data_IF_302746660513
#
_entry.id   IF_302746660513
#
_cell.length_a   1.000
_cell.length_b   1.000
_cell.length_c   1.000
_cell.angle_alpha   90.00
_cell.angle_beta   90.00
_cell.angle_gamma   90.00
#
_symmetry.space_group_name_H-M   'P 1'
#
loop_
_entity.id
_entity.type
_entity.pdbx_description
1 polymer ?
#
# COMPACT_ATOMS: atom_id res chain seq x y z
N UNK A 1 -46.28 45.86 35.44
CA UNK A 1 -45.09 46.07 34.88
C UNK A 1 -44.76 44.61 35.58
N UNK A 2 -44.00 43.56 34.36
CA UNK A 2 -44.12 42.29 33.97
C UNK A 2 -42.36 42.88 34.32
N UNK A 3 -41.84 42.04 35.33
CA UNK A 3 -40.31 41.69 35.57
C UNK A 3 -39.74 40.37 34.92
N UNK A 4 -40.29 39.65 34.40
CA UNK A 4 -39.96 38.24 34.06
C UNK A 4 -39.02 38.16 32.60
N UNK A 5 -38.76 39.27 32.01
CA UNK A 5 -37.88 39.57 30.37
C UNK A 5 -36.51 38.90 31.01
N UNK A 6 -35.97 39.71 31.92
CA UNK A 6 -34.59 39.32 32.71
C UNK A 6 -34.47 38.00 33.01
N UNK A 7 -34.82 37.43 33.35
CA UNK A 7 -34.67 35.83 33.59
C UNK A 7 -34.21 34.68 32.91
N UNK A 8 -35.77 35.06 31.87
CA UNK A 8 -35.58 34.29 30.43
C UNK A 8 -34.73 34.81 29.30
N UNK A 9 -33.79 35.90 29.68
CA UNK A 9 -32.68 36.29 28.55
C UNK A 9 -31.45 35.62 29.32
N UNK A 10 -31.62 35.43 30.67
CA UNK A 10 -30.27 34.87 31.28
C UNK A 10 -29.97 33.30 30.90
N UNK A 11 -32.04 32.71 30.75
CA UNK A 11 -31.93 31.07 31.03
C UNK A 11 -31.16 30.87 29.18
N UNK A 12 -31.48 31.81 28.15
CA UNK A 12 -31.18 31.94 27.18
C UNK A 12 -29.78 31.74 26.27
N UNK A 13 -29.73 32.42 26.92
CA UNK A 13 -27.88 32.91 27.02
C UNK A 13 -27.36 31.65 27.43
N UNK A 14 -26.97 31.25 28.70
CA UNK A 14 -26.68 29.41 29.23
C UNK A 14 -27.10 28.26 27.99
N UNK A 15 -28.14 29.00 27.58
CA UNK A 15 -28.49 27.47 26.62
C UNK A 15 -27.59 27.81 25.73
N UNK A 16 -27.90 28.63 24.79
CA UNK A 16 -26.63 29.03 23.73
C UNK A 16 -25.06 28.58 23.97
N UNK A 17 -24.50 29.41 25.31
CA UNK A 17 -23.42 29.15 25.29
C UNK A 17 -23.21 27.70 25.69
N UNK A 18 -23.95 26.45 25.93
CA UNK A 18 -23.83 25.64 26.58
C UNK A 18 -24.02 24.32 25.19
N UNK A 19 -24.87 24.84 23.89
CA UNK A 19 -24.33 24.06 22.90
C UNK A 19 -23.30 24.69 21.73
N UNK A 20 -23.18 25.86 22.15
CA UNK A 20 -22.02 26.01 21.44
C UNK A 20 -20.50 25.28 22.45
N UNK A 21 -20.72 25.06 23.70
CA UNK A 21 -19.60 24.59 24.31
C UNK A 21 -19.41 22.99 23.92
N UNK A 22 -20.79 22.31 23.51
CA UNK A 22 -20.77 21.01 22.95
C UNK A 22 -20.49 20.68 21.91
N UNK A 23 -20.59 21.86 21.02
CA UNK A 23 -20.73 21.23 19.62
C UNK A 23 -18.88 21.60 19.61
N UNK A 24 -17.98 22.37 20.45
CA UNK A 24 -16.70 22.60 20.16
C UNK A 24 -16.25 21.14 20.75
N UNK A 25 -16.36 20.33 22.04
CA UNK A 25 -16.04 19.40 22.30
C UNK A 25 -15.94 18.24 21.41
N UNK A 26 -17.47 18.34 20.78
CA UNK A 26 -17.58 17.18 19.64
C UNK A 26 -16.71 17.66 18.25
N UNK A 27 -16.33 18.86 17.74
CA UNK A 27 -15.07 18.95 16.75
C UNK A 27 -13.70 18.50 17.26
N UNK A 28 -13.41 18.33 18.62
CA UNK A 28 -11.70 18.09 18.83
C UNK A 28 -11.24 16.41 19.58
N UNK A 29 -12.70 16.03 19.02
CA UNK A 29 -13.27 14.86 19.73
C UNK A 29 -12.92 14.04 18.06
N UNK A 30 -13.08 14.82 16.73
CA UNK A 30 -13.36 14.28 15.81
C UNK A 30 -11.66 14.30 15.01
N UNK A 31 -11.15 15.53 15.23
CA UNK A 31 -9.64 15.83 15.43
C UNK A 31 -8.76 14.73 16.04
N UNK A 32 -8.67 14.01 16.81
CA UNK A 32 -8.23 13.37 17.57
C UNK A 32 -7.93 11.67 17.59
N UNK A 33 -9.40 11.14 16.71
CA UNK A 33 -9.11 9.88 16.70
C UNK A 33 -9.41 9.04 15.12
N UNK A 34 -8.62 10.23 14.31
CA UNK A 34 -9.22 10.29 12.83
C UNK A 34 -7.86 9.87 11.94
N UNK A 35 -6.53 10.06 12.83
CA UNK A 35 -5.42 10.15 12.14
C UNK A 35 -3.90 9.32 12.16
N UNK A 36 -3.74 8.26 12.22
CA UNK A 36 -2.66 7.55 12.26
C UNK A 36 -2.80 5.95 11.40
N UNK A 37 -3.31 5.67 11.64
CA UNK A 37 -3.77 4.67 10.32
C UNK A 37 -4.34 4.53 9.02
N UNK A 38 -5.00 4.75 8.86
CA UNK A 38 -6.10 5.29 8.09
C UNK A 38 -5.30 5.85 6.70
N UNK A 39 -4.93 7.20 7.78
CA UNK A 39 -4.04 8.04 6.48
C UNK A 39 -2.99 7.66 6.01
N UNK A 40 -2.20 6.45 6.55
CA UNK A 40 -0.91 5.70 6.45
C UNK A 40 -1.00 4.69 4.77
N UNK A 41 -2.34 4.24 5.24
CA UNK A 41 -2.81 3.36 3.71
C UNK A 41 -2.98 4.41 2.73
N UNK A 42 -4.30 5.57 3.17
CA UNK A 42 -4.59 6.36 1.78
C UNK A 42 -3.38 6.63 1.01
N UNK A 43 -2.49 7.21 1.66
CA UNK A 43 -1.54 8.42 0.72
C UNK A 43 -0.17 7.24 0.38
N UNK A 44 -0.40 5.58 1.35
CA UNK A 44 0.33 4.83 0.41
C UNK A 44 -0.17 3.90 -1.03
N UNK A 45 -1.45 4.01 -1.21
CA UNK A 45 -1.95 3.41 -2.43
C UNK A 45 -0.93 4.25 -3.85
N UNK A 46 -1.07 3.87 -4.64
CA UNK A 46 -0.59 4.43 -6.02
C UNK A 46 -1.59 5.04 -6.08
N UNK A 47 -1.34 6.65 -6.94
CA UNK A 47 -2.09 7.78 -7.42
C UNK A 47 -1.77 7.28 -8.84
N UNK A 48 -3.06 6.50 -9.87
CA UNK A 48 -3.28 6.16 -11.02
C UNK A 48 -2.90 7.67 -11.81
N UNK A 49 -1.88 8.46 -12.22
CA UNK A 49 -2.72 9.04 -13.63
C UNK A 49 -3.63 8.49 -14.31
N UNK A 50 -4.69 9.50 -14.71
CA UNK A 50 -5.69 9.21 -15.53
C UNK A 50 -4.87 9.26 -16.76
N UNK A 51 -4.45 8.39 -17.38
CA UNK A 51 -4.06 7.97 -18.75
C UNK A 51 -5.26 8.45 -19.59
N UNK A 52 -4.77 9.48 -20.01
CA UNK A 52 -5.69 10.42 -21.20
C UNK A 52 -6.04 9.32 -22.52
N UNK A 53 -7.23 9.07 -22.86
CA UNK A 53 -7.77 8.37 -23.67
C UNK A 53 -7.91 9.45 -24.48
N UNK A 54 -6.72 9.66 -25.92
CA UNK A 54 -7.12 9.95 -26.93
C UNK A 54 -8.52 9.60 -27.34
N UNK A 55 -9.42 10.95 -28.14
CA UNK A 55 -10.61 10.71 -28.40
C UNK A 55 -10.12 10.78 -30.00
N UNK A 56 -10.23 9.62 -30.79
CA UNK A 56 -10.53 9.70 -32.55
C UNK A 56 -12.14 9.90 -32.67
N UNK A 57 -12.24 11.27 -32.97
CA UNK A 57 -13.35 11.69 -33.36
C UNK A 57 -13.81 11.10 -34.88
N UNK A 58 -14.87 10.26 -34.83
CA UNK A 58 -15.86 10.39 -35.79
C UNK A 58 -17.12 10.87 -36.01
N UNK A 59 -17.50 11.19 -36.90
CA UNK A 59 -18.64 12.08 -36.97
C UNK A 59 -19.80 11.66 -37.29
N UNK A 60 -21.14 11.57 -36.92
CA UNK A 60 -22.51 11.38 -37.32
C UNK A 60 -23.52 12.38 -36.35
N UNK A 61 -24.55 12.95 -36.54
CA UNK A 61 -25.09 14.28 -36.53
C UNK A 61 -26.78 13.17 -35.50
N UNK A 62 -27.28 13.99 -34.79
CA UNK A 62 -28.74 14.26 -34.83
C UNK A 62 -29.64 13.16 -34.50
N UNK A 63 -30.67 13.29 -33.49
CA UNK A 63 -32.05 13.80 -33.27
C UNK A 63 -32.34 13.42 -31.93
N UNK A 64 -33.48 14.30 -31.27
CA UNK A 64 -33.94 14.64 -30.32
C UNK A 64 -35.06 13.45 -29.59
N UNK A 65 -35.81 13.11 -28.63
CA UNK A 65 -36.47 13.48 -27.73
C UNK A 65 -36.68 12.86 -26.19
N UNK A 66 -37.01 13.80 -24.96
CA UNK A 66 -37.90 14.12 -24.45
C UNK A 66 -38.14 13.07 -23.42
N UNK A 67 -37.68 12.78 -22.08
CA UNK A 67 -38.49 12.81 -21.06
C UNK A 67 -38.31 11.39 -20.26
N UNK A 68 -38.66 11.34 -19.14
CA UNK A 68 -39.25 11.13 -17.51
C UNK A 68 -38.20 9.81 -16.38
N UNK A 69 -37.92 10.57 -15.02
CA UNK A 69 -38.14 9.33 -14.45
C UNK A 69 -37.36 8.37 -13.78
N UNK A 70 -36.68 9.01 -12.82
CA UNK A 70 -36.31 8.34 -11.44
C UNK A 70 -35.33 6.97 -11.55
N UNK A 71 -34.40 6.73 -11.39
CA UNK A 71 -33.95 5.68 -10.32
C UNK A 71 -32.17 5.49 -10.11
N UNK A 72 -31.81 5.86 -8.85
CA UNK A 72 -30.60 5.07 -8.32
C UNK A 72 -30.44 3.95 -8.65
N UNK A 73 -29.64 3.98 -9.72
CA UNK A 73 -28.57 2.17 -9.12
C UNK A 73 -27.17 2.84 -8.87
N UNK A 74 -26.97 2.13 -7.47
CA UNK A 74 -25.40 2.15 -7.23
C UNK A 74 -24.40 0.81 -8.41
N UNK A 75 -24.54 1.03 -9.25
CA UNK A 75 -23.20 0.61 -9.60
C UNK A 75 -21.95 0.08 -9.18
N UNK A 76 -21.88 -1.09 -9.01
CA UNK A 76 -20.65 -1.95 -7.89
C UNK A 76 -19.64 -1.79 -8.92
N UNK A 77 -19.42 -0.76 -9.39
CA UNK A 77 -17.68 -0.96 -10.15
C UNK A 77 -16.69 -1.89 -9.13
N UNK A 78 -17.20 -3.39 -9.24
CA UNK A 78 -15.28 -3.60 -8.60
C UNK A 78 -15.07 -4.70 -10.25
N UNK A 79 -14.40 -4.50 -10.98
CA UNK A 79 -13.03 -4.87 -11.73
C UNK A 79 -12.10 -5.80 -11.35
N UNK A 80 -12.30 -6.79 -11.69
CA UNK A 80 -10.72 -7.32 -11.35
C UNK A 80 -9.39 -7.16 -12.11
N UNK A 81 -8.62 -6.59 -11.73
CA UNK A 81 -7.64 -6.25 -12.76
C UNK A 81 -6.66 -7.47 -13.07
N UNK A 82 -6.89 -7.53 -14.46
CA UNK A 82 -5.94 -8.82 -15.21
C UNK A 82 -4.40 -8.69 -15.12
N UNK A 83 -3.58 -8.96 -14.61
CA UNK A 83 -2.14 -9.06 -15.04
C UNK A 83 -2.06 -9.70 -16.13
N UNK A 84 -1.35 -9.38 -17.20
CA UNK A 84 -1.17 -9.66 -18.64
C UNK A 84 -0.04 -10.48 -17.97
N UNK A 85 0.67 -11.76 -18.20
CA UNK A 85 1.52 -12.34 -18.79
C UNK A 85 2.23 -11.85 -19.67
N UNK A 86 3.28 -11.64 -20.11
CA UNK A 86 4.14 -11.36 -20.79
C UNK A 86 4.71 -12.83 -21.64
N UNK A 87 4.73 -13.41 -22.87
CA UNK A 87 4.80 -14.46 -23.33
C UNK A 87 5.66 -13.97 -24.82
N UNK A 88 7.11 -14.21 -24.00
CA UNK A 88 7.51 -13.71 -25.73
C UNK A 88 8.66 -14.57 -25.27
N UNK A 89 8.92 -16.02 -26.54
CA UNK A 89 9.89 -16.46 -26.62
C UNK A 89 10.36 -16.59 -28.02
N UNK A 90 11.30 -16.81 -28.59
CA UNK A 90 12.33 -17.12 -29.80
C UNK A 90 11.75 -16.20 -31.48
N UNK A 91 13.39 -15.72 -31.07
CA UNK A 91 14.18 -15.84 -32.15
C UNK A 91 14.08 -15.60 -33.30
N UNK A 92 14.92 -14.55 -34.14
CA UNK A 92 15.80 -14.95 -35.32
C UNK A 92 16.48 -14.00 -35.87
N UNK A 93 17.85 -14.83 -36.69
CA UNK A 93 18.81 -14.13 -36.56
C UNK A 93 18.95 -13.58 -37.97
N UNK A 94 19.73 -12.63 -38.60
CA UNK A 94 20.14 -12.60 -40.29
C UNK A 94 21.29 -11.72 -40.40
N UNK A 95 21.90 -12.39 -41.09
CA UNK A 95 23.71 -11.76 -40.90
C UNK A 95 23.88 -11.14 -42.61
N UNK A 96 25.21 -10.58 -42.72
CA UNK A 96 26.15 -9.84 -43.65
C UNK A 96 25.53 -8.83 -44.64
N UNK A 97 25.93 -7.58 -45.16
CA UNK A 97 27.51 -7.82 -45.30
C UNK A 97 28.13 -6.22 -45.90
N UNK A 98 29.40 -6.20 -45.46
CA UNK A 98 30.31 -4.72 -46.90
C UNK A 98 30.32 -3.88 -46.43
N UNK A 99 30.72 -2.71 -46.24
CA UNK A 99 32.24 -2.60 -46.82
C UNK A 99 32.90 -1.68 -46.18
N UNK A 100 34.58 -1.62 -46.72
CA UNK A 100 35.43 -1.04 -46.37
C UNK A 100 35.63 0.80 -46.57
N UNK A 101 35.96 1.75 -46.59
CA UNK A 101 36.76 2.64 -46.78
C UNK A 101 37.23 3.32 -45.66
N UNK A 102 38.31 3.74 -45.75
CA UNK A 102 39.62 4.48 -45.03
C UNK A 102 39.20 5.74 -44.38
N UNK A 103 39.68 6.34 -43.48
CA UNK A 103 40.09 7.50 -42.89
C UNK A 103 40.88 6.96 -41.36
N UNK A 104 41.83 7.05 -41.30
CA UNK A 104 42.82 6.65 -39.79
C UNK A 104 43.37 7.62 -39.55
N UNK A 105 43.28 9.40 -39.85
CA UNK A 105 44.02 10.46 -39.04
C UNK A 105 42.95 11.17 -38.08
N UNK A 106 41.71 10.65 -38.14
CA UNK A 106 40.69 11.70 -36.89
C UNK A 106 40.18 11.13 -35.88
N UNK A 107 40.15 9.92 -35.81
CA UNK A 107 39.93 9.34 -34.70
C UNK A 107 40.79 9.24 -33.12
N UNK A 108 42.06 9.65 -33.42
CA UNK A 108 43.01 9.81 -32.36
C UNK A 108 42.76 11.12 -31.45
N UNK A 109 41.92 11.82 -31.84
CA UNK A 109 41.48 13.27 -31.07
C UNK A 109 39.90 12.86 -30.74
N UNK A 110 39.17 12.34 -31.38
CA UNK A 110 38.25 12.58 -30.69
C UNK A 110 38.44 11.40 -29.30
N UNK A 111 38.77 10.64 -29.57
CA UNK A 111 39.19 9.53 -28.44
C UNK A 111 39.57 10.02 -27.18
N UNK A 112 40.48 11.04 -26.93
CA UNK A 112 40.48 12.24 -25.96
C UNK A 112 39.47 12.92 -25.17
N UNK A 113 38.62 13.19 -25.94
CA UNK A 113 37.73 14.39 -25.62
C UNK A 113 36.47 13.39 -25.39
N UNK A 114 36.30 12.67 -25.75
CA UNK A 114 35.12 11.41 -24.98
C UNK A 114 35.74 11.14 -24.04
N UNK A 115 36.82 10.48 -23.96
CA UNK A 115 37.41 10.26 -22.70
C UNK A 115 37.49 10.94 -21.38
N UNK A 116 37.30 12.82 -21.79
CA UNK A 116 37.19 13.55 -20.77
C UNK A 116 35.94 13.75 -20.27
N UNK A 117 34.83 13.56 -21.38
CA UNK A 117 33.97 14.30 -21.42
C UNK A 117 33.02 13.09 -20.03
N UNK A 118 33.21 11.38 -20.92
CA UNK A 118 32.57 10.59 -19.90
C UNK A 118 33.63 10.84 -18.26
N UNK A 119 34.98 11.23 -18.29
CA UNK A 119 35.57 11.55 -16.89
C UNK A 119 34.59 13.12 -16.45
N UNK A 120 34.36 13.85 -17.01
CA UNK A 120 33.61 14.80 -15.92
C UNK A 120 32.13 14.05 -15.89
N UNK A 121 31.25 13.45 -16.44
CA UNK A 121 30.33 13.17 -16.00
C UNK A 121 30.22 11.75 -15.16
N UNK A 122 31.33 10.97 -15.24
CA UNK A 122 31.62 10.32 -14.32
C UNK A 122 31.39 10.49 -12.95
N UNK A 123 32.22 11.88 -12.65
CA UNK A 123 32.26 12.57 -11.03
C UNK A 123 31.17 12.43 -10.14
N UNK A 124 29.64 12.40 -10.84
CA UNK A 124 28.51 12.24 -9.82
C UNK A 124 28.00 11.44 -10.12
N UNK A 125 27.50 10.19 -10.74
CA UNK A 125 26.86 8.80 -10.48
C UNK A 125 27.55 7.43 -10.53
N UNK A 126 27.54 6.71 -9.91
CA UNK A 126 28.10 5.29 -9.90
C UNK A 126 27.97 4.25 -11.42
N UNK A 127 28.92 4.27 -12.09
CA UNK A 127 28.90 3.76 -12.86
C UNK A 127 27.56 1.98 -12.76
N UNK A 128 26.79 1.64 -13.61
CA UNK A 128 26.38 0.61 -13.74
C UNK A 128 27.32 -0.43 -14.01
N UNK A 129 28.18 -0.87 -13.09
CA UNK A 129 29.04 -2.09 -13.54
C UNK A 129 27.85 -2.92 -13.65
N UNK A 130 28.37 -3.92 -14.47
CA UNK A 130 27.31 -5.40 -15.06
C UNK A 130 27.25 -6.51 -13.89
N UNK A 131 27.35 -6.07 -12.57
CA UNK A 131 26.88 -7.10 -11.24
C UNK A 131 25.30 -6.96 -11.23
N UNK A 132 24.79 -7.97 -11.98
CA UNK A 132 23.35 -8.37 -11.24
C UNK A 132 22.26 -7.11 -11.00
N UNK A 133 21.76 -6.17 -11.92
CA UNK A 133 21.36 -5.27 -11.73
C UNK A 133 19.82 -5.35 -11.51
N UNK A 134 19.37 -6.56 -10.99
CA UNK A 134 17.78 -6.61 -10.59
C UNK A 134 17.49 -7.46 -9.37
N UNK A 135 18.60 -7.70 -8.48
CA UNK A 135 18.39 -8.13 -6.88
C UNK A 135 17.35 -6.49 -6.14
N UNK A 136 16.19 -7.33 -6.23
CA UNK A 136 15.17 -7.02 -5.56
C UNK A 136 15.27 -6.51 -4.27
N UNK A 137 16.16 -6.99 -3.50
CA UNK A 137 16.69 -7.36 -2.31
C UNK A 137 16.19 -5.44 -1.74
N UNK A 138 16.14 -5.42 -0.51
CA UNK A 138 16.54 -4.54 0.59
C UNK A 138 18.13 -3.63 0.69
N UNK A 139 17.97 -2.47 0.46
CA UNK A 139 19.17 -2.22 1.05
C UNK A 139 19.77 -1.73 2.63
N UNK A 140 20.21 -1.61 3.50
CA UNK A 140 20.00 -1.67 4.76
C UNK A 140 21.28 -0.29 5.42
N UNK A 141 20.86 1.21 5.49
CA UNK A 141 22.18 1.76 5.65
C UNK A 141 22.14 2.05 7.53
N UNK A 142 23.61 2.33 7.63
CA UNK A 142 23.85 3.05 9.14
C UNK A 142 24.59 3.91 8.66
N UNK A 143 23.62 5.32 9.22
CA UNK A 143 24.04 6.77 9.37
C UNK A 143 24.20 7.40 10.96
N UNK A 144 26.09 7.48 11.06
CA UNK A 144 26.71 7.85 12.16
C UNK A 144 26.50 9.67 12.07
N UNK A 145 27.16 10.19 13.22
CA UNK A 145 26.99 11.34 13.80
C UNK A 145 26.05 12.29 13.57
N UNK A 146 24.68 11.46 13.72
CA UNK A 146 23.41 12.25 13.27
C UNK A 146 23.52 13.17 15.22
N UNK A 147 22.88 14.77 14.71
CA UNK A 147 22.63 15.97 15.61
C UNK A 147 21.43 15.31 16.28
N UNK A 148 21.07 15.28 17.37
CA UNK A 148 19.61 14.53 18.31
C UNK A 148 18.70 15.36 18.16
N UNK A 149 18.64 17.07 17.80
CA UNK A 149 17.70 17.69 17.15
C UNK A 149 17.18 17.46 16.17
N UNK A 150 17.68 16.47 14.97
CA UNK A 150 17.17 16.28 13.89
C UNK A 150 15.92 15.02 14.31
N UNK A 151 14.62 15.04 13.18
CA UNK A 151 13.45 14.03 13.49
C UNK A 151 13.91 13.40 12.26
N UNK A 152 13.68 12.07 12.49
CA UNK A 152 13.74 11.08 11.68
C UNK A 152 13.04 11.20 10.12
N UNK A 153 11.50 11.89 10.16
CA UNK A 153 11.31 12.66 9.65
C UNK A 153 11.86 13.60 8.56
N UNK A 154 12.83 14.27 8.92
CA UNK A 154 13.83 14.95 7.65
C UNK A 154 15.01 14.36 6.85
N UNK A 155 15.42 13.04 7.84
CA UNK A 155 16.20 12.34 7.39
C UNK A 155 15.43 11.36 5.96
N UNK A 156 13.84 11.04 6.55
CA UNK A 156 13.65 10.29 5.56
C UNK A 156 13.51 11.42 4.38
N UNK A 157 13.02 12.22 4.29
CA UNK A 157 12.82 13.21 3.38
C UNK A 157 13.65 13.29 2.71
N UNK A 158 15.08 13.76 3.08
CA UNK A 158 16.17 14.14 2.35
C UNK A 158 17.02 12.41 1.64
N UNK A 159 16.76 11.22 2.36
CA UNK A 159 16.99 9.94 2.02
C UNK A 159 16.25 9.64 0.39
N UNK A 160 14.88 10.00 0.45
CA UNK A 160 13.58 9.58 -0.18
C UNK A 160 13.67 10.41 -1.52
N UNK A 161 14.66 11.09 -1.55
CA UNK A 161 14.82 11.64 -3.15
C UNK A 161 16.32 10.49 -3.51
N UNK A 162 16.54 9.67 -3.37
CA UNK A 162 17.36 8.75 -4.25
C UNK A 162 16.24 7.06 -4.22
N UNK A 163 15.27 7.06 -3.65
CA UNK A 163 14.52 5.80 -3.71
C UNK A 163 13.83 6.22 -2.21
N UNK A 164 12.82 4.27 -2.81
CA UNK A 164 11.72 4.32 -1.66
C UNK A 164 12.12 4.05 -0.15
N UNK A 165 12.03 4.74 0.79
CA UNK A 165 12.57 4.10 2.13
C UNK A 165 10.94 3.40 2.44
N UNK A 166 11.62 2.29 3.38
CA UNK A 166 10.75 1.01 3.40
C UNK A 166 10.46 1.38 5.44
N UNK A 167 11.40 1.27 5.31
CA UNK A 167 11.95 1.91 7.52
C UNK A 167 12.79 2.77 7.80
N UNK A 168 12.37 2.95 8.72
CA UNK A 168 13.63 4.14 9.56
C UNK A 168 13.52 4.01 11.12
N UNK A 169 14.85 4.13 11.67
CA UNK A 169 14.63 3.84 13.17
C UNK A 169 16.05 5.26 13.34
N UNK A 170 15.79 5.34 14.69
CA UNK A 170 16.51 6.29 15.30
C UNK A 170 16.91 5.63 16.33
N UNK A 171 18.25 5.66 16.90
CA UNK A 171 18.71 4.95 17.91
C UNK A 171 20.01 5.94 18.68
N UNK A 172 19.67 6.17 20.04
CA UNK A 172 20.69 7.46 20.70
C UNK A 172 22.13 6.47 21.18
N UNK A 173 22.70 7.24 20.28
CA UNK A 173 24.19 6.56 21.07
C UNK A 173 24.57 6.90 22.45
N UNK A 174 24.57 5.78 23.31
CA UNK A 174 24.89 5.94 24.68
C UNK A 174 25.80 6.98 25.29
N UNK A 175 25.51 7.91 25.47
CA UNK A 175 26.54 9.07 26.31
C UNK A 175 27.10 10.10 25.73
N UNK A 176 26.14 10.09 24.44
CA UNK A 176 26.52 10.90 23.41
C UNK A 176 25.68 11.93 22.70
N UNK A 177 25.89 13.27 22.68
CA UNK A 177 25.16 14.37 21.49
C UNK A 177 24.63 13.63 20.35
N UNK A 178 25.08 12.38 20.15
CA UNK A 178 24.75 11.79 18.35
C UNK A 178 23.91 10.74 18.81
N UNK A 179 23.30 10.30 17.64
CA UNK A 179 22.45 9.49 17.14
C UNK A 179 22.65 8.70 15.81
N UNK A 180 22.74 7.38 15.73
CA UNK A 180 22.21 6.64 14.66
C UNK A 180 20.99 6.46 14.45
N UNK A 181 21.47 6.54 13.47
CA UNK A 181 19.92 6.38 12.25
C UNK A 181 19.95 4.78 11.06
N UNK A 182 19.10 4.52 11.37
CA UNK A 182 18.73 2.89 9.86
C UNK A 182 17.61 3.17 9.68
N UNK A 183 17.78 3.46 7.89
CA UNK A 183 17.20 2.88 6.83
C UNK A 183 17.30 1.66 5.92
N UNK A 184 16.36 1.42 5.99
CA UNK A 184 16.09 0.40 4.90
C UNK A 184 15.24 1.20 3.59
N UNK A 185 15.59 0.79 2.61
CA UNK A 185 15.48 1.38 0.98
C UNK A 185 14.62 -0.16 0.38
N UNK A 186 13.78 0.05 0.01
CA UNK A 186 13.17 -0.63 -1.00
C UNK A 186 14.12 -1.65 -2.34
N UNK A 187 15.15 -1.30 -2.51
CA UNK A 187 16.79 -1.33 -3.83
C UNK A 187 17.77 -1.08 -2.92
N UNK A 188 18.57 -2.46 -3.18
CA UNK A 188 20.02 -2.14 -2.50
C UNK A 188 20.69 -0.62 -3.82
N UNK A 189 19.86 -0.58 -4.81
CA UNK A 189 20.47 0.12 -5.83
C UNK A 189 20.20 1.72 -5.29
N UNK A 190 19.31 1.71 -4.82
CA UNK A 190 18.74 3.38 -4.37
C UNK A 190 19.73 3.20 -3.03
N UNK A 191 19.87 2.96 -2.15
CA UNK A 191 20.99 2.94 -1.12
C UNK A 191 22.34 3.02 -1.62
N UNK A 192 22.99 1.93 -2.56
CA UNK A 192 24.00 2.59 -2.87
C UNK A 192 23.97 3.98 -3.36
N UNK A 193 23.56 4.63 -4.61
CA UNK A 193 22.94 6.06 -5.10
C UNK A 193 23.05 6.64 -3.65
N UNK A 194 22.34 6.73 -2.90
CA UNK A 194 22.23 7.75 -1.50
C UNK A 194 23.66 7.60 -0.64
N UNK A 195 24.13 6.39 -0.25
CA UNK A 195 25.28 6.60 0.18
C UNK A 195 26.63 7.16 -0.54
N UNK A 196 26.78 7.04 -1.71
CA UNK A 196 27.38 7.50 -2.80
C UNK A 196 27.60 9.42 -2.63
N UNK A 197 25.89 9.80 -2.90
CA UNK A 197 25.69 11.26 -2.86
C UNK A 197 26.20 11.80 -1.96
N UNK A 198 25.47 10.62 0.09
CA UNK A 198 25.77 12.04 0.65
C UNK A 198 26.62 11.86 1.47
N UNK A 199 27.79 10.75 1.90
CA UNK A 199 28.65 10.58 1.86
C UNK A 199 29.72 11.67 2.15
N UNK A 200 29.61 12.06 3.61
CA UNK A 200 30.70 12.89 4.09
C UNK A 200 29.95 14.17 3.80
N UNK A 201 28.60 14.42 3.90
CA UNK A 201 28.00 15.81 3.29
C UNK A 201 27.30 15.85 4.52
N UNK A 202 26.97 17.48 4.64
CA UNK A 202 26.40 17.81 5.84
C UNK A 202 24.74 18.07 5.88
N UNK A 203 24.11 17.81 6.43
CA UNK A 203 22.31 17.54 6.45
C UNK A 203 21.66 17.79 7.38
N UNK A 204 20.68 18.96 6.93
CA UNK A 204 20.17 19.24 7.61
C UNK A 204 20.98 20.38 8.58
N UNK A 205 22.18 21.19 8.44
CA UNK A 205 22.52 22.03 8.77
C UNK A 205 23.36 22.25 9.74
N UNK A 206 23.53 20.43 9.96
CA UNK A 206 24.80 19.67 10.97
C UNK A 206 26.07 20.64 10.85
N UNK A 207 26.70 20.69 12.25
CA UNK A 207 28.12 21.13 12.44
C UNK A 207 28.88 19.89 11.72
N UNK A 208 28.55 18.75 11.82
CA UNK A 208 29.56 17.72 11.38
C UNK A 208 28.99 16.80 10.41
N UNK A 209 29.77 16.01 9.52
CA UNK A 209 29.53 15.52 8.29
C UNK A 209 29.31 13.95 8.62
N UNK A 210 27.78 13.74 8.56
CA UNK A 210 27.20 12.09 8.66
C UNK A 210 28.31 11.46 7.99
N UNK A 211 28.47 10.39 8.64
CA UNK A 211 29.00 8.66 7.81
C UNK A 211 28.06 7.56 7.36
N UNK A 212 27.91 7.47 6.58
CA UNK A 212 27.03 6.59 6.28
C UNK A 212 27.80 5.12 5.70
N UNK A 213 27.37 4.03 6.48
CA UNK A 213 28.05 2.51 6.52
C UNK A 213 26.49 1.33 5.67
N UNK A 214 27.21 0.35 5.12
CA UNK A 214 26.04 -0.72 5.23
C UNK A 214 26.25 -1.17 6.76
N UNK A 215 24.78 -1.31 6.77
CA UNK A 215 24.71 -2.82 7.98
C UNK A 215 25.05 -3.81 7.63
N UNK A 216 25.58 -4.14 9.35
CA UNK A 216 25.92 -5.70 9.19
C UNK A 216 24.64 -6.84 9.58
N UNK A 217 24.96 -8.06 9.09
CA UNK A 217 23.76 -9.18 9.34
C UNK A 217 23.48 -8.78 10.45
N UNK A 218 24.16 -8.78 11.60
CA UNK A 218 23.36 -8.91 12.90
C UNK A 218 22.63 -7.23 13.32
N UNK A 219 23.26 -6.17 12.63
CA UNK A 219 22.25 -5.08 13.05
C UNK A 219 20.79 -4.86 12.16
N UNK A 220 21.50 -5.64 10.73
CA UNK A 220 19.73 -6.51 9.67
C UNK A 220 18.98 -7.07 10.38
N UNK A 221 19.34 -8.23 11.05
CA UNK A 221 18.40 -8.98 12.41
C UNK A 221 17.85 -8.30 13.12
N UNK A 222 18.58 -7.48 14.08
CA UNK A 222 18.00 -6.35 15.23
C UNK A 222 17.11 -5.28 14.56
N UNK A 223 17.73 -4.63 13.81
CA UNK A 223 16.62 -3.93 13.11
C UNK A 223 15.10 -4.67 12.09
N UNK A 224 15.41 -6.23 12.17
CA UNK A 224 14.24 -6.77 11.34
C UNK A 224 13.04 -6.92 12.56
N UNK A 225 13.96 -6.94 13.69
CA UNK A 225 13.05 -7.36 14.84
C UNK A 225 12.24 -6.12 15.05
N UNK A 226 13.27 -5.33 15.63
CA UNK A 226 12.53 -4.09 15.86
C UNK A 226 11.52 -3.33 14.77
N UNK A 227 11.57 -3.61 13.33
CA UNK A 227 10.80 -3.28 12.42
C UNK A 227 9.12 -4.46 12.46
N UNK A 228 9.46 -5.21 12.65
CA UNK A 228 8.74 -6.30 13.07
C UNK A 228 7.66 -6.01 13.60
N UNK A 229 6.48 -5.19 12.50
CA UNK A 229 5.48 -4.78 13.14
C UNK A 229 4.84 -5.64 14.28
N UNK A 230 4.52 -5.58 15.31
CA UNK A 230 3.74 -6.58 16.45
C UNK A 230 2.12 -6.46 16.31
N UNK A 231 1.66 -7.83 16.24
CA UNK A 231 0.07 -7.84 16.19
C UNK A 231 -0.22 -7.79 17.42
N UNK A 232 -0.07 -6.42 18.11
CA UNK A 232 -0.44 -6.91 19.72
C UNK A 232 -2.11 -6.43 19.68
N UNK A 233 -2.53 -6.38 20.91
CA UNK A 233 -4.07 -5.90 21.16
C UNK A 233 -4.50 -4.67 20.75
N UNK A 234 -3.54 -3.67 20.29
CA UNK A 234 -3.73 -2.69 20.17
C UNK A 234 -4.04 -2.55 18.62
N UNK A 235 -3.28 -3.26 17.94
CA UNK A 235 -3.07 -3.31 16.50
C UNK A 235 -4.18 -4.20 15.96
N UNK A 236 -4.86 -5.29 16.53
CA UNK A 236 -6.07 -6.48 16.58
C UNK A 236 -7.43 -5.32 16.74
N UNK A 237 -7.44 -4.46 17.38
CA UNK A 237 -8.52 -3.94 17.98
C UNK A 237 -8.95 -2.39 16.40
N UNK A 238 -7.34 -1.99 15.98
CA UNK A 238 -7.36 -1.29 15.16
C UNK A 238 -8.26 -2.08 13.81
N UNK A 239 -7.69 -3.14 13.43
CA UNK A 239 -8.29 -4.09 12.45
C UNK A 239 -9.62 -4.35 12.58
N UNK A 240 -10.07 -4.50 13.88
CA UNK A 240 -11.43 -4.57 13.99
C UNK A 240 -12.21 -3.36 13.78
N UNK A 241 -11.80 -2.18 13.82
CA UNK A 241 -12.28 -1.45 13.48
C UNK A 241 -12.26 -1.16 11.83
N UNK A 242 -11.14 -1.41 10.89
CA UNK A 242 -11.57 -1.33 9.59
C UNK A 242 -12.37 -2.60 9.43
N UNK A 243 -12.92 -3.38 9.92
CA UNK A 243 -13.37 -4.62 9.68
C UNK A 243 -15.03 -3.95 10.23
N UNK A 244 -15.48 -3.05 10.93
CA UNK A 244 -16.37 -2.32 10.71
C UNK A 244 -16.43 -1.30 9.94
N UNK A 245 -15.72 -0.91 9.19
CA UNK A 245 -16.08 0.14 8.24
C UNK A 245 -15.91 -0.50 6.67
N UNK A 246 -15.31 -2.10 6.59
CA UNK A 246 -15.56 -2.14 5.68
C UNK A 246 -16.67 -2.48 4.57
N UNK A 247 -16.47 -2.33 3.30
CA UNK A 247 -17.68 -2.42 2.54
C UNK A 247 -17.23 -2.75 1.07
N UNK A 248 -17.93 -2.74 0.03
CA UNK A 248 -17.81 -3.42 -1.44
C UNK A 248 -16.85 -2.62 -2.54
N UNK A 249 -16.70 -0.99 -1.44
CA UNK A 249 -16.17 0.12 -2.46
C UNK A 249 -14.58 -1.22 -2.32
N UNK A 250 -14.11 -0.61 -3.69
CA UNK A 250 -12.23 -1.00 -3.53
C UNK A 250 -11.04 -0.75 -2.81
N UNK A 251 -11.59 0.70 -2.50
CA UNK A 251 -10.71 1.60 -1.32
C UNK A 251 -10.88 1.13 0.09
N UNK A 252 -12.15 0.43 0.62
CA UNK A 252 -11.76 0.22 1.93
C UNK A 252 -11.36 -1.76 1.63
N UNK A 253 -11.33 -2.18 0.40
CA UNK A 253 -11.19 -3.59 0.19
C UNK A 253 -9.70 -3.38 0.16
N UNK A 254 -8.93 -2.52 0.15
CA UNK A 254 -7.46 -2.63 -0.86
C UNK A 254 -6.90 -2.05 0.81
N UNK A 255 -7.48 -0.98 1.69
CA UNK A 255 -6.56 -0.78 3.18
C UNK A 255 -6.79 -2.14 3.80
N UNK A 256 -8.14 -2.78 3.85
CA UNK A 256 -7.98 -4.30 4.75
C UNK A 256 -6.91 -4.92 3.99
N UNK A 257 -7.33 -5.98 2.64
CA UNK A 257 -5.97 -6.35 2.60
C UNK A 257 -4.43 -6.16 2.62
N UNK A 258 -4.55 -4.21 2.27
CA UNK A 258 -2.75 -4.12 2.61
C UNK A 258 -2.95 -4.17 4.37
N UNK A 259 -3.29 -3.80 4.85
CA UNK A 259 -3.14 -4.41 6.68
C UNK A 259 -2.48 -6.11 6.52
N UNK A 260 -3.77 -7.20 5.78
CA UNK A 260 -3.79 -8.72 6.08
C UNK A 260 -2.00 -8.83 5.35
N UNK A 261 -1.54 -7.97 4.25
CA UNK A 261 -0.48 -8.58 3.61
C UNK A 261 0.83 -7.93 4.58
N UNK A 262 0.57 -6.88 5.00
CA UNK A 262 1.70 -6.14 6.74
C UNK A 262 2.07 -7.06 7.28
N UNK A 263 1.14 -7.33 7.72
CA UNK A 263 0.77 -8.56 8.90
C UNK A 263 0.91 -10.29 8.96
N UNK A 264 1.33 -10.15 7.12
CA UNK A 264 1.27 -11.56 7.12
C UNK A 264 2.01 -12.63 8.11
N UNK A 265 2.70 -12.29 8.44
CA UNK A 265 3.57 -13.15 9.78
C UNK A 265 2.20 -13.88 10.66
N UNK A 266 1.16 -13.13 10.97
CA UNK A 266 -0.08 -13.29 11.67
C UNK A 266 -0.92 -13.55 11.05
N UNK A 267 -1.11 -14.16 10.12
CA UNK A 267 -2.16 -14.64 9.16
C UNK A 267 -3.87 -15.53 9.80
N UNK A 268 -3.27 -16.46 10.54
CA UNK A 268 -3.86 -17.24 11.27
C UNK A 268 -4.49 -16.17 12.38
N UNK A 269 -3.97 -15.65 13.61
CA UNK A 269 -4.45 -14.10 14.28
C UNK A 269 -5.77 -14.01 13.14
N UNK A 270 -4.95 -13.19 11.99
CA UNK A 270 -5.85 -12.01 11.44
C UNK A 270 -7.36 -12.57 11.04
N UNK A 271 -6.98 -14.36 10.48
CA UNK A 271 -8.43 -14.82 9.71
C UNK A 271 -9.15 -15.01 11.20
N UNK A 272 -8.74 -15.88 11.95
CA UNK A 272 -9.60 -15.59 13.18
C UNK A 272 -10.44 -14.60 13.80
N UNK A 273 -9.94 -12.74 13.42
CA UNK A 273 -10.33 -12.28 13.76
C UNK A 273 -11.50 -12.07 13.01
N UNK A 274 -11.19 -12.50 11.00
CA UNK A 274 -12.49 -11.74 10.13
C UNK A 274 -13.75 -13.13 10.69
N UNK A 275 -13.08 -14.04 11.14
CA UNK A 275 -14.25 -15.46 11.62
C UNK A 275 -15.05 -15.04 13.25
N UNK A 276 -14.16 -14.67 14.24
CA UNK A 276 -14.70 -14.21 14.97
C UNK A 276 -15.86 -12.68 14.93
N UNK A 277 -15.51 -11.61 14.21
CA UNK A 277 -16.04 -10.41 13.91
C UNK A 277 -17.26 -10.08 12.84
N UNK A 278 -17.29 -11.05 11.68
CA UNK A 278 -17.69 -11.53 10.43
C UNK A 278 -18.72 -12.02 10.26
N UNK A 279 -17.64 -13.33 10.80
CA UNK A 279 -18.79 -14.81 10.05
C UNK A 279 -19.86 -15.45 11.47
N UNK A 280 -19.21 -15.19 12.49
CA UNK A 280 -19.51 -16.22 14.09
C UNK A 280 -20.57 -15.81 14.14
N UNK A 281 -21.22 -16.74 14.47
CA UNK A 281 -22.89 -16.98 14.72
C UNK A 281 -23.32 -15.62 15.36
N UNK A 282 -22.36 -14.78 16.83
CA UNK A 282 -22.98 -13.62 17.10
C UNK A 282 -22.74 -12.68 16.45
N UNK A 283 -21.84 -12.60 15.16
CA UNK A 283 -21.94 -11.71 14.27
C UNK A 283 -22.90 -11.74 13.23
N UNK A 284 -23.35 -12.61 12.99
CA UNK A 284 -24.62 -13.15 12.00
C UNK A 284 -26.01 -11.90 12.12
N UNK A 285 -26.01 -12.03 13.29
CA UNK A 285 -27.24 -10.90 13.76
C UNK A 285 -27.10 -9.64 13.42
N UNK A 286 -25.74 -9.11 13.21
CA UNK A 286 -25.77 -7.52 13.26
C UNK A 286 -24.62 -7.49 11.85
N UNK A 287 -24.39 -8.93 10.90
CA UNK A 287 -23.19 -8.05 9.82
C UNK A 287 -24.31 -8.18 8.30
N UNK A 288 -24.15 -7.03 8.29
CA UNK A 288 -24.95 -7.35 6.68
C UNK A 288 -24.13 -8.02 5.76
N UNK A 289 -25.02 -8.77 4.49
CA UNK A 289 -24.37 -9.57 3.52
C UNK A 289 -23.68 -8.87 2.26
N UNK A 290 -23.81 -7.65 2.50
CA UNK A 290 -22.74 -6.82 1.53
C UNK A 290 -21.34 -6.81 2.47
N UNK A 291 -21.43 -6.44 4.02
CA UNK A 291 -20.26 -6.59 4.32
C UNK A 291 -19.33 -8.29 4.13
N UNK A 292 -20.09 -9.37 4.23
CA UNK A 292 -19.82 -10.56 4.05
C UNK A 292 -19.16 -10.88 2.70
N UNK A 293 -19.93 -10.39 2.10
CA UNK A 293 -19.11 -10.33 0.78
C UNK A 293 -17.82 -9.37 0.57
N UNK A 294 -18.11 -8.32 0.82
CA UNK A 294 -17.12 -7.60 0.60
C UNK A 294 -15.57 -8.25 1.52
N UNK A 295 -16.21 -9.01 2.70
CA UNK A 295 -14.28 -9.95 2.96
C UNK A 295 -14.23 -10.90 1.91
N UNK A 296 -14.82 -11.72 1.00
CA UNK A 296 -14.99 -13.12 0.32
C UNK A 296 -14.00 -11.89 -0.75
N UNK A 297 -14.11 -10.54 -1.61
CA UNK A 297 -13.74 -9.65 -2.39
C UNK A 297 -11.96 -9.67 -1.34
N UNK A 298 -11.83 -9.38 -0.55
CA UNK A 298 -11.04 -9.35 0.37
C UNK A 298 -9.78 -10.03 -0.03
N UNK A 299 -10.17 -11.78 0.72
CA UNK A 299 -10.18 -12.80 0.27
C UNK A 299 -9.08 -12.80 -0.79
N UNK A 300 -10.11 -13.03 -2.19
CA UNK A 300 -9.66 -12.94 -3.35
C UNK A 300 -8.56 -11.81 -4.06
N UNK A 301 -8.51 -10.75 -3.35
CA UNK A 301 -7.22 -9.96 -3.30
C UNK A 301 -6.12 -10.71 -3.14
N UNK A 302 -6.20 -10.91 -1.50
CA UNK A 302 -5.00 -11.59 -0.67
C UNK A 302 -4.87 -13.05 -1.53
N UNK A 303 -5.69 -13.57 -1.68
CA UNK A 303 -5.08 -15.01 -3.09
C UNK A 303 -4.58 -14.67 -4.21
N UNK A 304 -4.87 -13.76 -5.09
CA UNK A 304 -4.21 -13.19 -6.05
C UNK A 304 -2.65 -12.42 -5.57
N UNK A 305 -2.33 -12.61 -4.54
CA UNK A 305 -0.77 -11.81 -3.98
C UNK A 305 -0.42 -13.06 -4.71
N UNK A 306 0.58 -13.17 -5.25
CA UNK A 306 1.33 -14.03 -5.55
C UNK A 306 2.50 -14.74 -4.30
N UNK A 307 3.12 -13.43 -3.78
CA UNK A 307 4.14 -13.99 -2.41
C UNK A 307 3.33 -14.58 -1.16
N UNK A 308 2.06 -13.75 -0.79
CA UNK A 308 1.42 -14.10 0.61
C UNK A 308 0.10 -15.01 0.55
N UNK A 309 -0.56 -15.21 -1.14
CA UNK A 309 -1.34 -15.79 -0.90
C UNK A 309 -1.43 -17.31 -0.61
N UNK A 310 -0.34 -18.12 -0.81
CA UNK A 310 -0.39 -19.25 -0.65
C UNK A 310 -0.59 -19.62 1.20
N UNK A 311 0.07 -18.86 2.21
CA UNK A 311 -0.08 -19.04 3.71
C UNK A 311 -1.66 -18.48 3.82
N UNK A 312 -2.42 -18.00 3.13
CA UNK A 312 -3.67 -17.14 3.07
C UNK A 312 -4.42 -18.62 2.44
N UNK A 313 -4.08 -19.43 1.90
CA UNK A 313 -5.10 -20.17 0.79
C UNK A 313 -5.26 -21.11 1.93
N UNK A 314 -4.35 -21.73 2.58
CA UNK A 314 -5.10 -23.13 3.25
C UNK A 314 -6.13 -23.14 4.28
N UNK A 315 -6.08 -21.56 5.42
CA UNK A 315 -6.36 -20.81 6.26
C UNK A 315 -7.43 -20.83 5.41
N UNK A 316 -7.76 -20.09 4.48
CA UNK A 316 -9.22 -19.71 4.47
C UNK A 316 -9.82 -20.83 4.27
N UNK A 317 -9.10 -21.97 3.04
CA UNK A 317 -9.95 -22.84 2.62
C UNK A 317 -10.66 -23.90 3.63
N UNK A 318 -9.79 -23.96 5.05
CA UNK A 318 -10.36 -24.76 6.06
C UNK A 318 -11.47 -24.28 6.49
N UNK A 319 -11.60 -22.84 6.32
CA UNK A 319 -12.75 -22.12 6.98
C UNK A 319 -14.07 -21.62 6.03
N UNK A 320 -13.70 -22.05 5.00
CA UNK A 320 -14.62 -22.17 3.70
C UNK A 320 -16.53 -21.68 3.73
N UNK A 321 -16.56 -23.27 4.40
CA UNK A 321 -17.71 -23.89 4.46
C UNK A 321 -18.00 -23.28 5.61
N UNK A 322 -18.01 -22.85 6.41
CA UNK A 322 -18.51 -21.58 7.79
C UNK A 322 -18.84 -20.48 7.13
N UNK A 323 -17.69 -19.42 6.30
CA UNK A 323 -17.74 -18.78 5.47
C UNK A 323 -19.06 -18.43 4.69
N UNK A 324 -19.56 -19.31 3.80
CA UNK A 324 -20.59 -19.75 3.00
C UNK A 324 -21.61 -19.59 3.51
N UNK A 325 -21.75 -20.98 4.38
CA UNK A 325 -22.95 -20.97 5.73
C UNK A 325 -23.28 -19.48 5.73
N UNK A 326 -21.60 -18.94 6.23
CA UNK A 326 -22.54 -17.34 7.04
C UNK A 326 -23.05 -16.30 6.49
N UNK A 327 -22.45 -16.44 4.80
CA UNK A 327 -22.66 -15.57 3.83
C UNK A 327 -23.95 -16.08 3.49
N UNK A 328 -24.58 -17.22 3.11
CA UNK A 328 -25.59 -17.41 2.74
C UNK A 328 -27.38 -17.78 3.60
N UNK A 329 -26.81 -17.50 4.71
CA UNK A 329 -27.66 -17.86 5.66
C UNK A 329 -29.19 -17.28 5.62
N UNK A 330 -29.20 -15.63 4.80
CA UNK A 330 -30.44 -15.15 4.82
C UNK A 330 -29.97 -14.54 2.32
N UNK A 331 -29.42 -15.05 2.47
CA UNK A 331 -29.09 -14.32 0.78
C UNK A 331 -30.43 -14.66 -0.28
N UNK A 332 -30.47 -13.94 -1.18
CA UNK A 332 -31.74 -13.74 -1.83
C UNK A 332 -30.59 -14.53 -3.19
N UNK A 333 -31.49 -14.52 -4.73
CA UNK A 333 -30.84 -15.21 -5.53
C UNK A 333 -29.57 -14.31 -6.16
N UNK A 334 -29.75 -12.64 -6.23
CA UNK A 334 -28.71 -12.37 -6.93
C UNK A 334 -28.16 -12.23 -6.38
N UNK A 335 -27.97 -12.23 -4.74
CA UNK A 335 -26.83 -12.26 -3.89
C UNK A 335 -25.67 -13.54 -3.34
N UNK A 336 -26.74 -15.05 -4.33
CA UNK A 336 -26.01 -16.46 -3.97
C UNK A 336 -25.40 -16.14 -5.95
N UNK A 337 -25.51 -15.30 -6.80
CA UNK A 337 -24.80 -15.43 -7.81
C UNK A 337 -23.62 -14.57 -8.01
N UNK A 338 -23.59 -13.54 -7.04
CA UNK A 338 -22.51 -12.89 -6.67
C UNK A 338 -21.69 -13.87 -5.86
N UNK A 339 -21.92 -14.63 -5.26
CA UNK A 339 -20.74 -15.61 -4.57
C UNK A 339 -20.20 -16.86 -5.52
N UNK A 340 -21.17 -17.44 -6.58
CA UNK A 340 -21.06 -18.19 -7.17
C UNK A 340 -19.96 -17.48 -8.42
N UNK A 341 -20.01 -16.58 -8.57
CA UNK A 341 -19.28 -15.51 -9.50
C UNK A 341 -17.66 -15.47 -8.72
N UNK A 342 -17.72 -15.36 -7.48
CA UNK A 342 -16.32 -15.46 -6.53
C UNK A 342 -15.66 -17.04 -7.03
N UNK A 343 -16.33 -17.89 -6.59
CA UNK A 343 -16.02 -19.03 -6.67
C UNK A 343 -15.72 -19.69 -8.05
N UNK A 344 -16.34 -19.65 -8.86
CA UNK A 344 -15.93 -19.37 -10.57
C UNK A 344 -14.65 -19.31 -10.51
N UNK A 345 -14.24 -17.81 -10.29
CA UNK A 345 -13.01 -16.83 -10.64
C UNK A 345 -12.39 -17.71 -9.85
N UNK A 346 -12.12 -17.70 -8.72
CA UNK A 346 -10.86 -19.02 -7.87
C UNK A 346 -10.71 -20.08 -8.48
N UNK A 347 -11.83 -20.63 -9.05
CA UNK A 347 -11.23 -21.77 -9.96
C UNK A 347 -10.52 -21.78 -11.24
N UNK A 348 -11.12 -20.77 -11.64
CA UNK A 348 -10.20 -20.06 -13.02
C UNK A 348 -8.92 -19.80 -12.79
N UNK A 349 -8.83 -19.26 -11.87
CA UNK A 349 -7.23 -18.99 -10.93
C UNK A 349 -6.76 -19.79 -9.97
N UNK A 350 -7.50 -21.67 -10.09
CA UNK A 350 -6.73 -22.42 -9.57
C UNK A 350 -6.24 -22.61 -8.07
N UNK A 351 -7.19 -21.55 -7.56
CA UNK A 351 -6.78 -20.80 -6.03
C UNK A 351 -7.21 -22.55 -5.22
N UNK A 352 -7.93 -23.39 -5.63
CA UNK A 352 -8.21 -24.38 -4.83
C UNK A 352 -8.21 -25.48 -5.76
N UNK A 353 -8.61 -26.51 -5.11
CA UNK A 353 -8.40 -27.72 -6.09
C UNK A 353 -10.06 -27.78 -6.70
N UNK A 354 -10.56 -28.47 -7.93
CA UNK A 354 -12.08 -28.44 -8.52
C UNK A 354 -12.58 -29.05 -7.60
N UNK A 355 -12.40 -30.10 -7.02
CA UNK A 355 -13.38 -30.81 -6.50
C UNK A 355 -14.15 -30.18 -4.67
N UNK A 356 -12.79 -28.96 -4.15
CA UNK A 356 -13.39 -28.37 -3.03
C UNK A 356 -14.39 -27.13 -3.40
N UNK A 357 -14.13 -26.98 -4.83
CA UNK A 357 -14.60 -25.31 -4.99
C UNK A 357 -16.32 -26.13 -5.49
N UNK A 358 -16.25 -27.02 -6.13
CA UNK A 358 -17.43 -27.91 -6.72
C UNK A 358 -18.59 -28.38 -5.12
N UNK A 359 -17.61 -28.76 -3.97
CA UNK A 359 -18.39 -28.90 -2.91
C UNK A 359 -18.36 -27.69 -2.09
N UNK A 360 -18.43 -26.54 -2.19
CA UNK A 360 -18.87 -25.19 -1.79
C UNK A 360 -19.85 -24.85 -2.79
N UNK A 361 -19.89 -25.03 -3.92
CA UNK A 361 -20.76 -24.72 -5.03
C UNK A 361 -21.91 -25.41 -4.36
N UNK A 362 -21.46 -26.69 -3.99
CA UNK A 362 -23.35 -27.22 -4.03
C UNK A 362 -24.07 -27.04 -2.69
N UNK A 363 -23.78 -26.01 -2.08
CA UNK A 363 -24.41 -25.68 -0.83
C UNK A 363 -24.55 -24.26 -0.80
N UNK A 364 -24.52 -23.82 -2.26
CA UNK A 364 -25.24 -22.44 -2.47
C UNK A 364 -26.69 -22.41 -3.28
#
# INVERSE_FOLDING_TARGET
MPKSSKEDERVLKKFVEELNRASSEEEEKKKSSSSSTLSKYLNAAPKFVKSGITQIGDRIETTNNKTENSASSEKSLYQPQFAYQDVSLMKEEEKQNKQDSDDASSKKRKANIDEFLDELSNQTTPKKTKRKSDTTQPGYLKITNVNVGISEQNFKKEFSKFGRITNSCLEPSSGTDVVTCFLEFRKTYDAECAMHALQKKKICGQSQNIQITWCSNEEIDELQKKFQKHFDETTKADFVKMLTDLDTRRQTIMIVMGFCLDYQNNAEDIIELFMKNVFSAAAKKSTSFTKKLACLYVFNDILSNQKYGPKYQTLIGDRMLGILQSTLDSADKEQREKVVKILELWKEKAFFSDSKIQGWMAII
#
